data_IF_779789103059
#
_entry.id   IF_779789103059
#
_cell.length_a   1.000
_cell.length_b   1.000
_cell.length_c   1.000
_cell.angle_alpha   90.00
_cell.angle_beta   90.00
_cell.angle_gamma   90.00
#
_symmetry.space_group_name_H-M   'P 1'
#
loop_
_entity.id
_entity.type
_entity.pdbx_description
1 polymer ?
#
# COMPACT_ATOMS: atom_id res chain seq x y z
N UNK A 1 20.87 -5.04 0.80
CA UNK A 1 19.34 -5.04 -0.29
C UNK A 1 17.83 -3.97 0.76
N UNK A 2 17.85 -4.67 1.93
CA UNK A 2 16.68 -3.98 2.20
C UNK A 2 16.58 -2.71 3.00
N UNK A 3 17.82 -2.17 3.30
CA UNK A 3 17.84 -0.72 3.87
C UNK A 3 17.91 0.15 2.68
N UNK A 4 17.96 0.00 1.34
CA UNK A 4 17.81 0.95 0.63
C UNK A 4 16.02 1.08 0.27
N UNK A 5 15.66 -0.04 0.04
CA UNK A 5 14.18 0.09 0.12
C UNK A 5 13.26 0.48 0.69
N UNK A 6 13.08 0.18 2.15
CA UNK A 6 12.83 1.38 3.35
C UNK A 6 13.54 2.80 3.01
N UNK A 7 14.49 3.57 2.49
CA UNK A 7 14.52 4.52 2.69
C UNK A 7 13.61 5.23 1.67
N UNK A 8 13.55 4.11 0.31
CA UNK A 8 12.97 4.69 -1.06
C UNK A 8 11.71 4.96 -0.56
N UNK A 9 10.76 4.24 0.58
CA UNK A 9 9.38 4.35 0.91
C UNK A 9 9.64 5.17 2.05
N UNK A 10 10.19 5.71 2.64
CA UNK A 10 10.48 7.04 3.65
C UNK A 10 10.42 8.47 2.83
N UNK A 11 10.48 8.14 1.69
CA UNK A 11 10.81 9.78 0.85
C UNK A 11 9.81 10.11 1.45
N UNK A 12 9.97 11.81 1.52
CA UNK A 12 8.71 12.41 2.31
C UNK A 12 7.93 12.78 1.98
N UNK A 13 6.38 12.51 2.14
CA UNK A 13 5.42 12.11 1.72
C UNK A 13 4.30 12.97 1.97
N UNK A 14 3.59 14.44 2.07
CA UNK A 14 2.59 15.05 2.18
C UNK A 14 1.45 14.19 2.49
N UNK A 15 1.44 14.78 3.85
CA UNK A 15 -0.27 14.20 4.47
C UNK A 15 -1.26 15.05 4.01
N UNK A 16 -2.44 13.94 3.65
CA UNK A 16 -3.76 14.26 2.95
C UNK A 16 -4.77 14.30 3.72
N UNK A 17 -5.49 15.15 4.15
CA UNK A 17 -6.73 15.19 4.90
C UNK A 17 -7.97 14.95 3.74
N UNK A 18 -8.80 13.91 4.38
CA UNK A 18 -9.88 13.75 3.62
C UNK A 18 -10.99 13.26 4.19
N UNK A 19 -12.03 13.07 3.61
CA UNK A 19 -13.21 12.75 4.27
C UNK A 19 -13.74 10.91 3.19
N UNK A 20 -13.80 9.91 4.14
CA UNK A 20 -14.22 8.77 3.56
C UNK A 20 -15.61 8.96 3.24
N UNK A 21 -15.79 8.58 1.58
CA UNK A 21 -17.32 8.40 1.10
C UNK A 21 -17.58 7.42 1.00
N UNK A 22 -16.82 5.94 0.75
CA UNK A 22 -17.49 4.45 0.77
C UNK A 22 -16.49 3.43 1.68
N UNK A 23 -16.72 3.06 2.25
CA UNK A 23 -16.12 2.07 2.73
C UNK A 23 -17.36 0.56 2.90
N UNK A 24 -16.47 -0.78 2.97
CA UNK A 24 -16.96 -2.08 2.79
C UNK A 24 -17.33 -2.64 1.69
N UNK A 25 -17.55 -1.68 0.28
CA UNK A 25 -17.33 -2.53 -0.78
C UNK A 25 -16.46 -3.57 -1.50
N UNK A 26 -15.17 -3.13 -0.88
CA UNK A 26 -13.88 -3.75 -1.25
C UNK A 26 -13.01 -3.86 -0.03
N UNK A 27 -12.48 -4.81 0.00
CA UNK A 27 -11.37 -5.37 0.69
C UNK A 27 -10.42 -4.78 0.75
N UNK A 28 -10.02 -4.04 2.50
CA UNK A 28 -9.20 -3.62 2.75
C UNK A 28 -8.53 -2.18 2.44
N UNK A 29 -9.48 -1.47 1.57
CA UNK A 29 -9.42 -0.67 0.65
C UNK A 29 -10.74 0.44 0.96
N UNK A 30 -10.53 1.59 1.08
CA UNK A 30 -11.43 2.67 0.93
C UNK A 30 -11.86 3.96 -0.16
N UNK A 31 -12.43 4.28 -0.45
CA UNK A 31 -13.07 5.81 -1.37
C UNK A 31 -12.42 6.94 -0.32
N UNK A 32 -11.59 7.60 -0.36
CA UNK A 32 -11.71 9.12 0.01
C UNK A 32 -11.28 10.20 -0.88
N UNK A 33 -12.15 11.29 -0.44
CA UNK A 33 -12.24 12.62 -0.60
C UNK A 33 -11.03 13.45 -0.15
N UNK A 34 -10.06 13.97 -1.00
CA UNK A 34 -9.46 15.26 -0.64
C UNK A 34 -9.98 16.40 -1.27
N UNK A 35 -9.69 17.25 -0.42
CA UNK A 35 -9.85 18.53 -1.10
C UNK A 35 -9.15 19.04 -2.05
N UNK A 36 -9.18 20.27 -3.03
CA UNK A 36 -8.43 19.89 -3.73
C UNK A 36 -8.68 21.85 -4.39
N UNK A 37 -8.16 22.36 -5.28
CA UNK A 37 -8.44 23.80 -6.16
C UNK A 37 -7.86 23.77 -7.44
N UNK A 38 -8.71 24.30 -8.40
CA UNK A 38 -8.04 24.41 -9.69
C UNK A 38 -8.14 25.90 -9.84
N UNK A 39 -6.97 27.04 -10.57
CA UNK A 39 -7.25 28.39 -11.07
C UNK A 39 -7.62 28.08 -12.32
N UNK A 40 -8.51 28.91 -12.53
CA UNK A 40 -8.96 29.56 -14.24
C UNK A 40 -8.55 30.77 -14.96
N UNK A 41 -7.78 30.29 -15.44
CA UNK A 41 -7.14 31.20 -15.83
C UNK A 41 -8.21 32.36 -17.00
N UNK A 42 -9.39 31.96 -17.39
CA UNK A 42 -9.91 33.04 -17.94
C UNK A 42 -10.83 34.56 -16.72
N UNK A 43 -11.27 33.56 -15.96
CA UNK A 43 -12.14 34.14 -14.71
C UNK A 43 -10.62 35.03 -13.87
N UNK A 44 -9.53 33.97 -14.01
CA UNK A 44 -8.63 34.42 -12.66
C UNK A 44 -8.75 34.28 -11.49
N UNK A 45 -9.31 33.15 -11.27
CA UNK A 45 -10.14 32.82 -10.02
C UNK A 45 -9.79 30.92 -9.29
N UNK A 46 -9.92 30.60 -7.88
CA UNK A 46 -9.69 29.42 -7.62
C UNK A 46 -10.99 28.76 -7.46
N UNK A 47 -11.34 27.54 -8.27
CA UNK A 47 -12.12 27.19 -7.91
C UNK A 47 -12.13 25.77 -6.89
N UNK A 48 -13.00 25.41 -6.18
CA UNK A 48 -12.79 23.70 -5.66
C UNK A 48 -13.27 22.79 -6.49
N UNK A 49 -12.12 21.61 -6.63
CA UNK A 49 -11.93 20.55 -6.68
C UNK A 49 -11.81 19.38 -6.12
N UNK A 50 -12.49 18.82 -5.77
CA UNK A 50 -12.05 17.90 -4.84
C UNK A 50 -11.47 16.49 -5.75
N UNK A 51 -10.66 15.70 -5.15
CA UNK A 51 -9.78 14.60 -5.71
C UNK A 51 -10.62 12.96 -4.82
N UNK A 52 -11.19 11.91 -5.53
CA UNK A 52 -11.40 10.82 -4.81
C UNK A 52 -10.00 9.84 -5.25
N UNK A 53 -9.58 9.67 -4.10
CA UNK A 53 -8.38 8.07 -4.53
C UNK A 53 -8.37 7.09 -3.87
N UNK A 54 -8.34 5.80 -4.04
CA UNK A 54 -8.14 4.31 -3.94
C UNK A 54 -7.59 4.36 -2.37
N UNK A 55 -7.32 4.25 -1.24
CA UNK A 55 -7.23 3.99 -0.10
C UNK A 55 -6.80 3.09 0.51
N UNK A 56 -5.54 2.44 0.60
CA UNK A 56 -5.61 0.99 1.55
C UNK A 56 -5.51 1.13 2.60
N UNK A 57 -6.11 -0.10 3.70
CA UNK A 57 -6.49 0.41 4.90
C UNK A 57 -6.23 -1.32 5.23
N UNK A 58 -5.36 -1.65 6.05
CA UNK A 58 -4.86 -2.68 5.93
C UNK A 58 -5.80 -3.66 6.97
N UNK A 59 -6.42 -3.14 7.85
CA UNK A 59 -7.29 -3.57 9.15
C UNK A 59 -8.56 -3.24 9.01
N UNK A 60 -9.48 -2.38 8.02
CA UNK A 60 -10.72 -2.59 7.32
C UNK A 60 -10.99 -1.68 8.98
N UNK A 61 -10.59 -0.74 9.45
CA UNK A 61 -10.72 -0.27 10.79
C UNK A 61 -11.80 1.01 10.76
N UNK A 62 -11.77 1.63 9.09
CA UNK A 62 -12.37 3.19 8.70
C UNK A 62 -13.65 2.54 8.33
N UNK A 63 -14.65 3.17 8.45
CA UNK A 63 -16.22 3.42 8.21
C UNK A 63 -16.49 5.08 7.29
N UNK A 64 -17.74 4.89 6.85
CA UNK A 64 -18.31 5.81 5.40
C UNK A 64 -18.52 7.04 6.53
N UNK A 65 -17.68 8.22 6.26
CA UNK A 65 -18.27 9.28 7.18
C UNK A 65 -16.70 9.69 7.67
N UNK A 66 -15.94 9.27 8.48
CA UNK A 66 -14.55 9.02 9.34
C UNK A 66 -13.84 10.61 8.51
N UNK A 67 -13.21 11.21 9.10
CA UNK A 67 -11.79 11.84 8.44
C UNK A 67 -10.79 11.40 8.96
N UNK A 68 -9.76 11.68 7.59
CA UNK A 68 -8.67 10.25 7.72
C UNK A 68 -7.22 11.40 7.52
N UNK A 69 -6.33 11.58 8.26
CA UNK A 69 -4.63 11.70 7.20
C UNK A 69 -4.47 9.94 6.36
N UNK A 70 -3.91 10.87 5.23
CA UNK A 70 -4.01 9.55 3.97
C UNK A 70 -2.00 10.12 3.56
N UNK A 71 -1.71 8.94 3.12
CA UNK A 71 0.01 9.36 2.57
C UNK A 71 -0.02 8.74 1.61
N UNK A 72 0.54 9.62 0.87
CA UNK A 72 0.70 9.18 -0.74
C UNK A 72 2.23 8.37 -0.96
N UNK A 73 2.23 7.30 -2.24
CA UNK A 73 3.71 6.71 -2.44
C UNK A 73 3.63 5.46 -1.86
N UNK A 74 2.44 5.04 -0.95
CA UNK A 74 2.14 3.75 -0.78
C UNK A 74 1.50 2.85 -1.58
N UNK A 75 2.13 2.39 -3.20
CA UNK A 75 1.95 1.43 -3.90
C UNK A 75 0.87 -0.03 -3.41
N UNK A 76 -0.03 -0.33 -3.16
CA UNK A 76 -0.62 -2.17 -2.96
C UNK A 76 -0.85 -2.37 -4.29
N UNK A 77 -1.40 -1.66 -5.11
CA UNK A 77 -2.31 -2.30 -6.90
C UNK A 77 -1.90 -1.33 -7.72
N UNK A 78 -2.61 -1.38 -9.03
CA UNK A 78 -2.61 -0.14 -10.02
C UNK A 78 -3.27 1.22 -9.88
N UNK A 79 -4.40 1.03 -9.05
CA UNK A 79 -4.68 2.10 -8.57
C UNK A 79 -4.57 3.00 -7.04
N UNK A 80 -4.06 1.71 -6.28
CA UNK A 80 -4.52 2.56 -4.74
C UNK A 80 -3.11 2.94 -4.71
N UNK A 81 -2.80 3.77 -4.34
CA UNK A 81 -1.61 4.66 -4.15
C UNK A 81 -1.42 5.40 -2.99
N UNK A 82 -2.45 5.23 -1.92
CA UNK A 82 -2.48 5.98 -1.22
C UNK A 82 -2.33 4.95 0.18
N UNK A 83 -2.29 5.18 1.64
CA UNK A 83 -2.36 4.41 2.25
C UNK A 83 -2.95 5.22 4.12
N UNK A 84 -3.85 4.76 4.46
CA UNK A 84 -4.59 5.60 5.73
C UNK A 84 -3.38 5.51 7.10
N UNK A 85 -2.96 7.12 7.54
CA UNK A 85 -2.07 7.35 8.25
C UNK A 85 -2.73 6.81 9.94
N UNK A 86 -3.67 8.02 9.97
CA UNK A 86 -4.47 8.09 11.29
C UNK A 86 -5.77 8.69 11.13
N UNK A 87 -6.64 8.13 11.76
CA UNK A 87 -8.29 8.95 12.26
C UNK A 87 -8.02 10.09 12.83
N UNK A 88 -8.43 10.41 12.05
CA UNK A 88 -8.69 12.50 12.69
C UNK A 88 -9.90 12.50 13.88
N UNK A 89 -11.07 12.35 12.93
CA UNK A 89 -12.83 12.64 13.74
C UNK A 89 -13.23 10.95 13.02
N UNK A 90 -13.18 9.91 13.79
CA UNK A 90 -14.07 8.98 13.39
C UNK A 90 -15.62 9.57 14.05
N UNK A 91 -16.19 8.67 12.57
CA UNK A 91 -18.07 9.31 12.46
C UNK A 91 -18.67 7.71 13.24
N UNK A 92 -19.81 8.02 13.91
CA UNK A 92 -20.41 6.53 14.59
C UNK A 92 -19.93 6.00 15.55
N UNK A 93 -19.53 4.76 15.15
CA UNK A 93 -18.11 3.88 16.25
C UNK A 93 -17.35 4.68 17.08
N UNK A 94 -16.60 4.37 18.15
CA UNK A 94 -15.24 5.00 18.98
C UNK A 94 -14.34 4.26 18.32
N UNK A 95 -13.11 5.14 18.26
CA UNK A 95 -12.19 4.50 17.67
C UNK A 95 -11.73 2.90 18.42
N UNK A 96 -11.82 3.00 19.55
CA UNK A 96 -11.24 2.12 20.79
C UNK A 96 -12.19 0.65 20.01
N UNK A 97 -13.19 0.68 19.72
CA UNK A 97 -14.05 -0.42 18.97
C UNK A 97 -13.67 -0.81 18.28
N UNK A 98 -12.83 -0.37 17.04
CA UNK A 98 -12.12 -0.36 15.65
C UNK A 98 -10.68 -1.05 16.03
N UNK A 99 -10.71 -2.08 14.95
CA UNK A 99 -9.18 -2.63 14.92
C UNK A 99 -8.18 -1.85 14.52
N UNK A 100 -6.95 -1.32 15.52
CA UNK A 100 -6.21 -0.36 15.55
C UNK A 100 -5.52 -0.32 14.16
N UNK A 101 -5.28 0.67 13.25
CA UNK A 101 -4.35 0.87 12.07
C UNK A 101 -3.27 0.77 12.39
N UNK A 102 -2.33 -0.53 11.43
CA UNK A 102 -0.78 -0.44 11.76
C UNK A 102 0.01 1.19 11.27
N UNK A 103 1.29 0.70 12.58
CA UNK A 103 2.31 2.29 12.48
C UNK A 103 3.00 1.81 11.28
N UNK A 104 3.60 3.18 10.67
CA UNK A 104 4.31 2.91 9.37
C UNK A 104 5.43 1.78 9.82
N UNK A 105 6.17 1.27 10.62
CA UNK A 105 7.15 0.69 10.66
C UNK A 105 6.77 -0.93 11.24
N UNK A 106 5.63 -1.23 11.65
CA UNK A 106 4.89 -2.54 11.50
C UNK A 106 4.30 -2.90 10.05
N UNK A 107 4.20 -2.26 8.58
CA UNK A 107 3.56 -1.95 7.52
C UNK A 107 4.78 -2.43 6.54
N UNK A 108 6.30 -1.47 7.04
CA UNK A 108 7.58 -1.81 6.46
C UNK A 108 7.91 -3.26 6.83
N UNK A 109 7.85 -3.76 8.03
CA UNK A 109 8.01 -5.05 8.82
C UNK A 109 7.47 -5.95 7.68
N UNK A 110 5.90 -5.58 7.41
CA UNK A 110 5.15 -7.11 6.96
C UNK A 110 5.98 -6.71 5.01
N UNK A 111 6.26 -5.79 4.64
CA UNK A 111 6.93 -5.99 3.28
C UNK A 111 8.31 -6.50 3.48
N UNK A 112 9.12 -6.30 4.00
CA UNK A 112 10.48 -6.76 4.34
C UNK A 112 10.61 -8.11 4.64
N UNK A 113 9.42 -9.07 5.14
CA UNK A 113 9.16 -10.06 5.38
C UNK A 113 8.59 -10.87 4.20
N UNK A 114 7.60 -10.20 3.77
CA UNK A 114 7.00 -10.98 2.28
C UNK A 114 8.50 -10.79 1.20
N UNK A 115 8.93 -10.15 1.63
CA UNK A 115 10.38 -9.91 -0.11
C UNK A 115 11.47 -10.98 0.76
N UNK A 116 11.84 -10.90 1.83
CA UNK A 116 12.57 -12.07 2.43
C UNK A 116 12.31 -13.75 1.91
N UNK A 117 10.63 -14.03 2.00
CA UNK A 117 10.22 -14.86 1.48
C UNK A 117 9.98 -15.48 0.20
N UNK A 118 9.73 -14.39 -0.68
CA UNK A 118 9.58 -14.20 -1.95
C UNK A 118 11.25 -14.71 -1.94
N UNK A 119 12.68 -14.11 -2.02
CA UNK A 119 13.81 -14.33 -2.34
C UNK A 119 14.41 -15.82 -1.40
N UNK A 120 13.97 -16.24 -0.41
CA UNK A 120 14.16 -17.78 -0.09
C UNK A 120 13.48 -18.78 -0.69
N UNK A 121 12.13 -18.61 -1.43
CA UNK A 121 11.83 -19.23 -2.16
C UNK A 121 12.29 -19.36 -3.89
N UNK A 122 12.77 -18.15 -3.93
CA UNK A 122 13.70 -18.34 -5.52
C UNK A 122 15.00 -18.77 -5.08
N UNK A 123 15.62 -18.71 -4.27
CA UNK A 123 16.21 -19.49 -3.71
C UNK A 123 16.35 -21.29 -3.79
N UNK A 124 15.40 -21.72 -2.87
CA UNK A 124 15.57 -22.53 -2.96
C UNK A 124 14.94 -23.41 -4.13
N UNK A 125 14.07 -22.70 -4.99
CA UNK A 125 14.14 -23.37 -6.62
C UNK A 125 15.32 -23.04 -7.50
N UNK A 126 16.13 -22.34 -7.38
CA UNK A 126 17.18 -22.48 -7.91
C UNK A 126 18.42 -23.48 -7.69
N UNK A 127 18.53 -23.83 -5.89
CA UNK A 127 19.02 -25.03 -5.47
C UNK A 127 18.66 -26.24 -5.99
N UNK A 128 17.11 -26.26 -6.17
CA UNK A 128 16.94 -27.74 -7.00
C UNK A 128 17.04 -27.99 -7.81
N UNK A 129 17.38 -26.64 -9.17
CA UNK A 129 17.27 -27.09 -10.60
C UNK A 129 18.61 -26.75 -10.76
N UNK A 130 19.68 -26.71 -9.56
CA UNK A 130 21.23 -26.82 -9.98
C UNK A 130 21.57 -28.50 -9.54
N UNK A 131 20.50 -28.99 -8.26
CA UNK A 131 20.86 -30.38 -7.89
C UNK A 131 20.57 -31.71 -9.56
N UNK A 132 19.62 -31.12 -10.04
CA UNK A 132 18.66 -31.61 -10.72
C UNK A 132 19.73 -31.72 -12.33
N UNK A 133 20.62 -31.01 -12.92
CA UNK A 133 21.37 -31.00 -13.65
C UNK A 133 22.62 -31.35 -14.01
N UNK A 134 22.97 -31.78 -12.37
CA UNK A 134 24.17 -32.62 -12.40
C UNK A 134 23.90 -33.88 -12.07
N UNK A 135 22.31 -34.68 -12.42
CA UNK A 135 22.00 -35.83 -12.38
C UNK A 135 21.95 -36.58 -13.49
N UNK A 136 21.98 -35.79 -14.82
CA UNK A 136 21.95 -36.78 -16.17
C UNK A 136 23.09 -37.43 -16.70
N UNK A 137 23.08 -38.52 -16.37
CA UNK A 137 24.49 -39.30 -16.98
C UNK A 137 24.61 -38.76 -18.76
N UNK A 138 25.93 -38.73 -18.83
CA UNK A 138 25.80 -38.89 -20.68
C UNK A 138 25.63 -39.86 -21.13
N UNK A 139 24.61 -39.47 -22.22
CA UNK A 139 24.24 -40.50 -23.14
C UNK A 139 25.44 -41.27 -23.94
N UNK A 140 25.91 -42.64 -23.37
CA UNK A 140 26.93 -42.88 -24.15
C UNK A 140 26.49 -43.75 -25.73
N UNK A 141 27.37 -43.08 -26.24
CA UNK A 141 27.27 -43.07 -27.70
C UNK A 141 27.69 -44.66 -28.02
N UNK A 142 26.74 -45.50 -28.56
CA UNK A 142 26.75 -46.77 -28.69
C UNK A 142 27.94 -46.58 -30.44
N UNK A 143 29.14 -47.18 -30.38
CA UNK A 143 29.69 -48.06 -31.98
C UNK A 143 30.21 -49.40 -31.74
#
# INVERSE_FOLDING_TARGET
MSSQFVAAVRRVSRELNGVVVSAGHMQKTVKVRVGGQKWNQKVQKMFTKPHNYLVHDPNSSLRTGDVVSIVPGWRTSLRKRHVVKSIIAPYGTPIEERPPIPTEEERLAVLIQKREAKENRREARRQASGSNKSKTPPVADSQ
#
